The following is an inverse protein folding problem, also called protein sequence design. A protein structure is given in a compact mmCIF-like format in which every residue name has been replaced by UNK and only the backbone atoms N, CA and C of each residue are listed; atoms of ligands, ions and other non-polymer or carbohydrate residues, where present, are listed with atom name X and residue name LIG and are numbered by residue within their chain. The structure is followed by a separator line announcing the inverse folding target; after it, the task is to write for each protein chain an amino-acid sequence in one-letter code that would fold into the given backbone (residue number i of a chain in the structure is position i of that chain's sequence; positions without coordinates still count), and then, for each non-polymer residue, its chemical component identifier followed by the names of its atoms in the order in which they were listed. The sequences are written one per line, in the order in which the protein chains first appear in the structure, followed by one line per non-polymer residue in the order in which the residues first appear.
data_IF_119017583957
#
_entry.id   IF_119017583957
#
_cell.length_a   1.000
_cell.length_b   1.000
_cell.length_c   1.000
_cell.angle_alpha   90.00
_cell.angle_beta   90.00
_cell.angle_gamma   90.00
#
_symmetry.space_group_name_H-M   'P 1'
#
loop_
_entity.id
_entity.type
_entity.pdbx_description
1 polymer ?
#
# COMPACT_ATOMS: atom_id res chain seq x y z
N UNK A 1 -16.01 2.78 13.37
CA UNK A 1 -14.58 2.42 13.81
C UNK A 1 -13.61 3.42 13.20
N UNK A 2 -12.44 3.42 13.41
CA UNK A 2 -11.46 4.53 13.17
C UNK A 2 -10.02 4.00 12.96
N UNK A 3 -9.88 3.63 10.94
CA UNK A 3 -8.91 2.74 10.28
C UNK A 3 -7.78 3.77 9.75
N UNK A 4 -7.02 4.07 10.14
CA UNK A 4 -5.66 4.56 9.00
C UNK A 4 -5.44 3.42 8.42
N UNK A 5 -4.65 3.75 7.36
CA UNK A 5 -4.23 3.05 5.97
C UNK A 5 -3.26 3.51 5.50
N UNK A 6 -1.57 3.06 5.64
CA UNK A 6 -0.72 3.44 4.54
C UNK A 6 -0.42 2.60 3.58
N UNK A 7 -0.36 3.27 2.07
CA UNK A 7 -0.23 2.93 1.02
C UNK A 7 0.39 3.94 0.54
N UNK A 8 1.70 3.90 -0.12
CA UNK A 8 2.08 4.85 -1.18
C UNK A 8 1.36 4.93 -2.62
N UNK A 9 0.96 4.76 -3.25
CA UNK A 9 0.27 4.89 -4.27
C UNK A 9 -1.75 4.40 -4.03
N UNK A 10 -1.85 5.92 -4.59
CA UNK A 10 -3.17 5.79 -4.34
C UNK A 10 -3.67 7.26 -5.11
N UNK A 11 -5.48 6.71 -5.72
CA UNK A 11 -5.60 7.67 -7.13
C UNK A 11 -5.12 9.21 -6.67
N UNK A 12 -4.70 9.92 -7.65
CA UNK A 12 -5.18 9.50 -8.84
C UNK A 12 -3.73 9.12 -9.71
N UNK A 13 -2.85 7.74 -8.96
CA UNK A 13 -1.71 7.02 -9.37
C UNK A 13 -2.58 5.68 -9.83
N UNK A 14 -2.51 5.19 -10.90
CA UNK A 14 -3.26 4.14 -11.73
C UNK A 14 -2.28 3.16 -11.46
N UNK A 15 -2.75 1.67 -10.96
CA UNK A 15 -2.22 0.60 -10.79
C UNK A 15 -3.09 -0.26 -9.73
N UNK A 16 -3.06 -1.56 -9.94
CA UNK A 16 -3.45 -2.63 -9.18
C UNK A 16 -3.62 -2.37 -7.39
N UNK A 17 -2.21 -1.94 -6.97
CA UNK A 17 -2.41 -1.61 -5.39
C UNK A 17 -3.00 -0.06 -5.63
N UNK A 18 -3.11 0.46 -6.32
CA UNK A 18 -3.94 1.72 -5.61
C UNK A 18 -5.51 1.67 -6.04
N UNK A 19 -6.06 1.08 -7.10
CA UNK A 19 -7.28 0.39 -6.56
C UNK A 19 -7.54 -0.25 -6.22
N UNK A 20 -6.86 -1.30 -5.82
CA UNK A 20 -7.43 -2.40 -4.22
C UNK A 20 -7.52 -1.32 -3.37
N UNK A 21 -6.67 -0.60 -2.52
CA UNK A 21 -6.73 0.55 -1.34
C UNK A 21 -7.79 1.33 -1.78
N UNK A 22 -8.17 2.23 -2.35
CA UNK A 22 -9.07 2.60 -3.16
C UNK A 22 -10.20 2.00 -2.73
N UNK A 23 -10.41 0.79 -3.62
CA UNK A 23 -11.69 0.35 -3.25
C UNK A 23 -12.25 -0.05 -1.61
N UNK A 24 -11.10 -0.59 -1.07
CA UNK A 24 -11.57 -1.06 0.51
C UNK A 24 -11.86 -0.05 1.54
N UNK A 25 -10.75 1.46 0.99
CA UNK A 25 -11.41 2.62 2.04
C UNK A 25 -12.58 3.09 1.42
N UNK A 26 -13.25 2.91 0.13
CA UNK A 26 -14.27 3.58 -0.11
C UNK A 26 -15.54 2.84 0.39
N UNK A 27 -15.40 0.89 0.03
CA UNK A 27 -16.46 0.35 1.09
C UNK A 27 -16.55 0.45 2.43
N UNK A 28 -15.43 0.86 2.79
CA UNK A 28 -15.28 0.66 4.47
C UNK A 28 -15.99 2.38 5.37
N UNK A 29 -15.45 3.67 4.22
CA UNK A 29 -16.14 4.57 4.45
C UNK A 29 -18.06 4.19 3.94
N UNK A 30 -18.00 3.69 3.40
CA UNK A 30 -19.56 2.99 3.57
C UNK A 30 -20.41 2.91 3.52
N UNK A 31 -19.58 1.71 4.98
CA UNK A 31 -20.22 0.94 5.69
C UNK A 31 -19.81 1.63 7.13
N UNK A 32 -19.70 3.21 7.27
CA UNK A 32 -19.90 4.08 8.16
C UNK A 32 -18.69 4.15 8.93
N UNK A 33 -16.97 3.39 8.33
CA UNK A 33 -15.97 3.83 9.65
C UNK A 33 -15.45 4.85 8.68
N UNK A 34 -14.58 5.75 9.79
CA UNK A 34 -13.82 6.88 9.50
C UNK A 34 -12.18 6.32 9.26
N UNK A 35 -12.54 6.72 7.69
CA UNK A 35 -11.22 6.12 7.13
C UNK A 35 -9.84 7.11 6.72
N UNK A 36 -8.94 7.08 7.27
CA UNK A 36 -8.05 7.87 6.88
C UNK A 36 -6.81 7.22 6.05
N UNK A 37 -6.48 7.33 4.76
CA UNK A 37 -5.59 6.90 4.51
C UNK A 37 -3.86 7.97 4.06
N UNK A 38 -3.20 7.66 4.48
CA UNK A 38 -1.65 7.93 4.21
C UNK A 38 -1.08 7.83 3.15
N UNK A 39 -0.66 8.94 2.48
CA UNK A 39 -0.35 8.38 0.92
C UNK A 39 0.87 8.78 0.42
N UNK A 40 1.78 8.63 -0.56
CA UNK A 40 2.65 9.52 -1.42
C UNK A 40 1.82 10.41 -2.04
N UNK A 41 3.02 11.71 -2.49
CA UNK A 41 2.03 12.51 -3.49
C UNK A 41 2.24 11.54 -4.91
N UNK A 42 1.22 11.80 -6.10
CA UNK A 42 1.06 10.91 -6.88
C UNK A 42 2.24 11.36 -7.83
N UNK A 43 3.24 10.63 -8.05
CA UNK A 43 4.64 10.68 -9.11
C UNK A 43 4.68 9.69 -10.35
N UNK A 44 3.73 8.06 -9.68
CA UNK A 44 4.37 6.57 -10.48
C UNK A 44 3.37 6.85 -11.74
N UNK A 45 4.34 6.37 -13.13
CA UNK A 45 5.39 5.72 -13.30
C UNK A 45 5.97 7.13 -13.62
N UNK A 46 5.93 8.12 -14.07
CA UNK A 46 6.47 9.20 -14.78
C UNK A 46 7.76 9.77 -14.05
N UNK A 47 7.54 9.58 -12.48
CA UNK A 47 8.64 10.16 -11.35
C UNK A 47 8.38 11.46 -11.33
N UNK A 48 6.93 11.97 -11.68
CA UNK A 48 7.14 13.73 -12.13
C UNK A 48 6.00 14.02 -11.18
N UNK A 49 6.07 15.31 -10.19
CA UNK A 49 5.10 15.51 -8.85
C UNK A 49 4.45 16.05 -10.13
N UNK A 50 2.96 16.21 -9.71
CA UNK A 50 2.07 16.68 -10.23
C UNK A 50 1.87 18.36 -10.17
N UNK A 51 1.63 18.97 -10.79
CA UNK A 51 1.36 20.33 -10.59
C UNK A 51 0.98 21.15 -9.21
N UNK A 52 -0.13 20.15 -8.85
CA UNK A 52 -1.13 20.35 -7.72
C UNK A 52 -0.67 20.44 -6.82
N UNK A 53 0.41 19.34 -7.04
CA UNK A 53 1.46 18.93 -4.98
C UNK A 53 2.68 19.58 -5.31
N UNK A 54 2.76 20.62 -5.60
CA UNK A 54 4.39 21.27 -6.20
C UNK A 54 4.87 22.08 -4.87
N UNK A 55 5.78 21.69 -4.99
CA UNK A 55 6.55 22.61 -3.55
C UNK A 55 5.58 22.66 -1.94
N UNK A 56 4.68 21.41 -2.00
CA UNK A 56 4.41 21.13 -0.72
C UNK A 56 4.87 19.82 0.23
N UNK A 57 4.91 19.96 1.23
CA UNK A 57 5.55 18.66 1.79
C UNK A 57 3.99 17.31 2.34
N UNK A 58 2.91 18.20 2.28
CA UNK A 58 2.08 17.32 2.60
C UNK A 58 0.52 18.15 2.56
N UNK A 59 -0.02 17.52 2.50
CA UNK A 59 -1.86 17.70 1.37
C UNK A 59 -3.05 16.86 1.97
N UNK A 60 -3.39 17.47 2.67
CA UNK A 60 -4.99 17.10 3.03
C UNK A 60 -6.02 17.32 2.10
N UNK A 61 -6.97 15.91 1.99
CA UNK A 61 -7.83 16.10 0.95
C UNK A 61 -9.26 15.15 1.58
N UNK A 62 -10.19 15.13 1.38
CA UNK A 62 -11.00 14.04 0.96
C UNK A 62 -11.77 13.65 -0.11
N UNK A 63 -12.09 12.36 -0.39
CA UNK A 63 -12.28 11.64 -2.00
C UNK A 63 -13.39 10.61 -1.12
N UNK A 64 -14.63 10.39 -2.15
CA UNK A 64 -15.37 9.84 -1.63
C UNK A 64 -15.85 9.10 0.02
N UNK A 65 -15.87 10.50 0.79
CA UNK A 65 -15.71 9.61 2.42
C UNK A 65 -14.37 9.21 3.20
N UNK A 66 -13.32 9.12 2.23
CA UNK A 66 -12.11 8.90 2.67
C UNK A 66 -11.48 10.15 3.13
N UNK A 67 -10.67 10.45 4.29
CA UNK A 67 -9.56 11.21 4.60
C UNK A 67 -8.36 10.64 4.09
N UNK A 68 -7.61 12.29 3.70
CA UNK A 68 -6.74 11.58 2.69
C UNK A 68 -5.36 12.48 3.22
N UNK A 69 -4.52 12.06 3.33
CA UNK A 69 -3.33 12.62 3.93
C UNK A 69 -2.08 12.20 3.11
N UNK A 70 -1.90 13.28 2.33
CA UNK A 70 -0.58 12.67 0.93
C UNK A 70 0.42 13.19 1.56
N UNK A 71 1.54 12.67 1.55
CA UNK A 71 2.90 12.91 1.96
C UNK A 71 3.82 13.27 0.90
N UNK A 72 4.84 13.65 1.75
CA UNK A 72 6.12 14.15 0.35
C UNK A 72 7.24 12.89 -0.10
N UNK A 73 7.20 12.49 -1.14
CA UNK A 73 8.09 11.42 -1.68
C UNK A 73 9.42 12.16 -2.49
N UNK A 74 10.33 11.33 -2.22
CA UNK A 74 11.49 11.57 -3.32
C UNK A 74 11.06 10.96 -4.86
N UNK A 75 10.79 11.60 -5.81
CA UNK A 75 10.17 11.71 -7.02
C UNK A 75 11.54 11.88 -7.50
N UNK A 76 11.70 10.31 -8.17
CA UNK A 76 12.27 9.79 -9.26
C UNK A 76 11.75 8.85 -10.06
N UNK A 77 11.72 9.27 -11.68
CA UNK A 77 11.75 8.47 -12.60
C UNK A 77 12.63 7.03 -12.25
N UNK A 78 11.55 5.91 -12.45
CA UNK A 78 11.84 4.77 -12.06
C UNK A 78 13.07 4.14 -12.47
N UNK A 79 13.86 4.48 -12.48
CA UNK A 79 15.49 4.19 -13.40
C UNK A 79 16.32 4.21 -12.53
N UNK A 80 16.99 2.82 -12.03
CA UNK A 80 18.17 2.77 -10.75
C UNK A 80 17.90 2.29 -9.24
N UNK A 81 17.82 1.75 -8.93
CA UNK A 81 17.54 1.02 -7.72
C UNK A 81 18.13 1.97 -6.84
N UNK A 82 19.01 2.41 -6.64
CA UNK A 82 19.21 3.59 -5.61
C UNK A 82 17.90 4.95 -5.60
N UNK A 83 18.08 4.86 -6.26
CA UNK A 83 16.88 6.34 -6.67
C UNK A 83 15.23 5.49 -6.31
N UNK A 84 15.02 4.41 -6.81
CA UNK A 84 14.08 3.56 -6.23
C UNK A 84 14.05 3.93 -4.51
N UNK A 85 15.28 3.15 -3.80
CA UNK A 85 15.68 3.10 -2.56
C UNK A 85 14.76 4.40 -2.05
N UNK A 86 15.26 5.64 -2.37
CA UNK A 86 15.41 6.50 -1.46
C UNK A 86 13.88 7.22 -2.11
N UNK A 87 12.97 7.08 -3.19
CA UNK A 87 11.66 6.99 -3.21
C UNK A 87 10.85 6.20 -2.11
N UNK A 88 11.43 4.62 -1.64
CA UNK A 88 10.43 4.43 -0.57
C UNK A 88 10.70 4.87 0.84
N UNK A 89 12.33 5.19 1.33
CA UNK A 89 12.62 5.88 2.59
C UNK A 89 12.29 7.24 3.12
N UNK A 90 11.76 8.18 1.75
CA UNK A 90 11.39 9.76 1.90
C UNK A 90 9.97 9.01 1.98
N UNK A 91 9.17 7.75 1.47
CA UNK A 91 7.80 8.15 1.80
C UNK A 91 8.18 7.80 3.15
N UNK A 92 8.96 6.65 3.51
CA UNK A 92 8.65 5.94 4.93
C UNK A 92 8.47 6.87 6.04
N UNK A 93 9.65 8.07 5.94
CA UNK A 93 10.08 8.99 7.08
C UNK A 93 9.06 9.96 6.97
N UNK A 94 8.07 10.38 5.55
CA UNK A 94 7.36 11.48 5.76
C UNK A 94 5.87 10.83 6.43
N UNK A 95 5.69 9.50 5.94
CA UNK A 95 4.09 9.36 5.95
C UNK A 95 4.44 8.87 8.09
N UNK A 96 5.44 8.26 8.25
CA UNK A 96 5.53 7.78 9.46
C UNK A 96 5.38 9.27 10.38
N UNK A 97 6.06 10.40 9.99
CA UNK A 97 6.28 11.97 11.08
C UNK A 97 5.22 12.59 10.66
N UNK A 98 4.71 12.80 9.49
CA UNK A 98 3.08 13.70 9.68
C UNK A 98 1.88 12.90 9.48
N UNK A 99 2.10 11.49 9.69
CA UNK A 99 1.08 10.53 10.20
C UNK A 99 0.96 10.37 11.86
N UNK A 100 2.24 11.04 12.28
CA UNK A 100 2.40 10.81 13.96
C UNK A 100 1.50 12.41 14.14
N UNK A 101 1.49 13.05 13.97
CA UNK A 101 0.94 14.45 13.88
C UNK A 101 0.13 14.48 13.57
N UNK A 102 0.01 14.53 12.60
CA UNK A 102 -1.63 15.18 11.89
C UNK A 102 -2.92 13.94 11.75
N UNK A 103 -2.39 12.79 12.33
CA UNK A 103 -3.93 11.69 12.31
C UNK A 103 -4.03 11.50 13.68
N UNK A 104 -5.68 11.30 14.09
CA UNK A 104 -6.48 10.99 15.36
C UNK A 104 -5.58 9.90 15.49
N UNK A 105 -6.01 9.34 16.79
CA UNK A 105 -5.86 7.51 17.55
C UNK A 105 -6.61 7.05 16.36
N UNK A 106 -6.35 5.95 15.82
CA UNK A 106 -7.06 4.95 15.08
C UNK A 106 -7.53 3.84 15.78
N UNK A 107 -8.66 2.87 15.75
CA UNK A 107 -8.46 1.84 16.38
C UNK A 107 -7.57 0.68 15.49
N UNK A 108 -7.08 1.02 14.50
CA UNK A 108 -6.51 -0.10 13.71
C UNK A 108 -5.92 0.84 12.76
N UNK A 109 -4.19 -0.03 12.62
CA UNK A 109 -3.25 1.01 11.37
C UNK A 109 -3.27 -0.43 10.57
N UNK A 110 -2.87 -0.42 9.22
CA UNK A 110 -3.11 -1.27 8.15
C UNK A 110 -1.96 -0.55 7.69
N UNK A 111 -1.04 -1.30 7.25
CA UNK A 111 0.12 -1.19 6.34
C UNK A 111 0.64 -2.15 5.11
N UNK A 112 0.92 -2.19 4.19
CA UNK A 112 1.13 -3.08 2.73
C UNK A 112 2.35 -3.42 2.14
N UNK A 113 2.87 -4.36 1.96
CA UNK A 113 3.49 -4.69 0.42
C UNK A 113 3.12 -4.60 -0.39
N UNK A 114 4.09 -4.09 -2.01
CA UNK A 114 5.34 -4.60 -2.04
C UNK A 114 6.34 -3.32 -1.30
N UNK A 115 5.45 -1.79 -0.89
CA UNK A 115 6.08 -0.85 -0.75
C UNK A 115 6.86 -1.35 1.04
N UNK A 116 7.43 -1.75 1.17
CA UNK A 116 7.80 -2.49 2.61
C UNK A 116 8.14 -1.90 3.54
N UNK A 117 8.88 -1.07 3.40
CA UNK A 117 8.55 0.40 4.51
C UNK A 117 7.74 1.48 4.60
N UNK A 118 6.71 0.86 3.74
CA UNK A 118 5.17 1.59 4.09
C UNK A 118 4.67 0.84 5.65
N UNK A 119 5.24 -0.75 5.41
CA UNK A 119 4.43 -1.43 6.55
C UNK A 119 5.11 -1.09 7.81
N UNK A 120 6.68 -1.06 7.44
CA UNK A 120 7.46 -0.26 8.86
C UNK A 120 6.86 0.98 9.36
N UNK A 121 6.44 2.16 8.33
CA UNK A 121 6.08 2.86 8.37
C UNK A 121 4.35 3.26 9.67
N UNK A 122 3.84 2.43 9.19
CA UNK A 122 2.20 1.58 9.55
C UNK A 122 2.77 1.20 10.81
N UNK A 123 3.77 0.16 11.25
CA UNK A 123 3.72 -0.53 12.45
C UNK A 123 4.47 0.65 13.43
N UNK A 124 5.32 1.64 13.09
CA UNK A 124 5.74 2.34 13.95
C UNK A 124 4.60 3.46 14.15
N UNK A 125 3.64 4.05 13.36
CA UNK A 125 2.89 4.55 13.83
C UNK A 125 2.02 4.16 14.69
N UNK A 126 1.54 2.65 14.34
CA UNK A 126 0.78 1.75 15.25
C UNK A 126 1.01 1.69 17.06
N UNK A 127 2.43 1.49 17.07
CA UNK A 127 2.82 1.77 18.48
C UNK A 127 2.97 3.05 19.16
N UNK A 128 3.14 4.23 18.46
CA UNK A 128 3.23 5.93 18.56
C UNK A 128 1.77 6.15 19.04
N UNK A 129 0.25 5.45 18.33
CA UNK A 129 -1.14 5.41 18.62
C UNK A 129 -1.89 4.95 19.18
N UNK A 130 -0.55 3.85 19.98
CA UNK A 130 -1.06 3.12 20.77
C UNK A 130 -2.70 2.03 19.92
N UNK A 131 -2.28 1.40 18.83
CA UNK A 131 -3.23 0.85 18.26
C UNK A 131 -2.66 -0.46 17.83
N UNK A 132 -3.60 -1.41 17.46
CA UNK A 132 -2.89 -2.39 16.40
C UNK A 132 -3.02 -2.76 15.58
N UNK A 133 -1.60 -2.75 15.12
CA UNK A 133 -0.67 -3.41 13.47
C UNK A 133 -1.58 -4.20 12.89
N UNK A 134 -2.02 -4.15 11.74
CA UNK A 134 -2.63 -5.41 10.55
C UNK A 134 -1.87 -4.82 9.50
N UNK A 135 -0.83 -6.37 9.01
CA UNK A 135 0.05 -6.29 7.85
C UNK A 135 -0.72 -6.97 6.52
N UNK A 136 -1.10 -6.23 5.62
CA UNK A 136 -1.55 -6.78 4.20
C UNK A 136 0.12 -7.42 3.46
N UNK A 137 -0.35 -8.52 3.64
CA UNK A 137 0.93 -9.13 2.41
C UNK A 137 0.65 -9.12 1.18
N UNK A 138 0.94 -8.71 -0.05
CA UNK A 138 0.25 -8.15 -1.05
C UNK A 138 1.97 -8.91 -1.94
N UNK A 139 2.86 -8.91 -1.60
CA UNK A 139 4.04 -9.67 -2.13
C UNK A 139 5.32 -10.05 -1.01
N UNK A 140 5.65 -11.09 -1.81
CA UNK A 140 6.61 -11.65 -0.77
C UNK A 140 7.97 -10.87 -0.84
N UNK A 141 8.15 -9.31 -0.19
CA UNK A 141 9.25 -8.86 -0.75
C UNK A 141 9.96 -8.95 0.74
N UNK A 142 11.09 -9.25 1.06
CA UNK A 142 12.00 -9.41 0.01
C UNK A 142 12.33 -9.81 -1.00
N UNK A 143 11.94 -11.82 -1.10
CA UNK A 143 12.26 -12.51 -1.21
C UNK A 143 11.93 -12.97 -3.13
N UNK A 144 10.61 -12.34 -3.59
CA UNK A 144 10.71 -11.83 -4.73
C UNK A 144 11.43 -10.79 -5.69
N UNK A 145 12.03 -10.16 -4.59
CA UNK A 145 13.17 -9.21 -5.45
C UNK A 145 14.79 -9.88 -5.59
N UNK A 146 14.68 -10.90 -4.33
CA UNK A 146 15.89 -12.05 -4.81
C UNK A 146 15.84 -13.19 -5.91
N UNK A 147 14.38 -13.36 -6.06
CA UNK A 147 14.49 -14.39 -6.99
C UNK A 147 14.64 -13.74 -8.59
N UNK A 148 13.79 -12.89 -8.67
CA UNK A 148 14.32 -11.67 -9.80
C UNK A 148 15.56 -11.38 -10.48
N UNK A 149 16.46 -11.30 -9.48
CA UNK A 149 18.00 -11.23 -9.14
C UNK A 149 17.79 -9.87 -9.06
N UNK A 150 17.07 -8.83 -8.66
CA UNK A 150 16.79 -7.47 -8.65
C UNK A 150 17.82 -7.37 -7.14
N UNK A 151 18.01 -7.94 -5.80
CA UNK A 151 18.56 -7.90 -5.17
C UNK A 151 19.53 -9.36 -4.79
N UNK A 152 20.99 -8.87 -4.93
CA UNK A 152 21.90 -10.36 -5.11
C UNK A 152 22.86 -9.39 -3.36
N UNK A 153 22.74 -8.66 -2.54
CA UNK A 153 23.77 -8.50 -1.93
C UNK A 153 23.01 -9.53 -0.36
N UNK A 154 24.13 -10.22 0.30
CA UNK A 154 23.59 -11.09 1.01
C UNK A 154 22.98 -10.37 2.46
N UNK A 155 23.87 -9.02 2.83
CA UNK A 155 23.89 -8.67 3.72
C UNK A 155 22.76 -7.78 3.85
N UNK A 156 22.34 -7.21 2.68
CA UNK A 156 20.89 -6.31 2.87
C UNK A 156 20.33 -7.23 2.99
N UNK A 157 19.71 -8.87 1.95
CA UNK A 157 18.97 -9.76 2.56
C UNK A 157 18.70 -9.95 3.42
N UNK A 158 19.78 -10.33 4.48
CA UNK A 158 19.46 -11.35 5.42
C UNK A 158 18.82 -9.30 6.74
N UNK A 159 18.99 -8.51 6.46
CA UNK A 159 18.90 -7.29 6.73
C UNK A 159 16.73 -6.65 6.58
N UNK A 160 16.78 -7.35 5.29
CA UNK A 160 15.08 -7.18 5.26
C UNK A 160 14.64 -8.16 5.21
N UNK A 161 14.81 -9.37 5.58
CA UNK A 161 14.28 -10.99 5.75
C UNK A 161 13.98 -10.55 7.56
N UNK A 162 15.42 -10.14 8.60
CA UNK A 162 15.42 -10.20 9.67
C UNK A 162 13.93 -8.30 10.01
N UNK A 163 13.52 -7.71 9.15
CA UNK A 163 12.58 -6.77 8.96
C UNK A 163 11.45 -7.36 8.95
N UNK A 164 11.22 -8.02 7.91
CA UNK A 164 10.18 -8.88 7.64
C UNK A 164 9.10 -9.46 8.59
N UNK A 165 10.56 -10.34 9.10
CA UNK A 165 10.08 -11.66 10.17
C UNK A 165 9.73 -10.91 11.27
N UNK A 166 10.51 -9.47 11.62
CA UNK A 166 9.76 -8.48 12.70
C UNK A 166 8.91 -8.16 12.91
N UNK A 167 8.21 -7.75 11.11
CA UNK A 167 6.98 -7.24 11.17
C UNK A 167 5.54 -7.90 11.07
N UNK A 168 5.85 -9.51 10.58
CA UNK A 168 5.19 -10.42 10.61
C UNK A 168 4.84 -10.81 12.36
N UNK A 169 5.65 -10.91 13.09
CA UNK A 169 5.85 -11.36 14.84
C UNK A 169 5.11 -10.30 15.01
N UNK A 170 5.13 -9.16 14.80
CA UNK A 170 4.43 -7.34 15.89
C UNK A 170 3.20 -7.80 15.44
N UNK A 171 2.39 -7.95 13.58
CA UNK A 171 1.61 -7.58 13.55
C UNK A 171 0.37 -8.86 14.24
N UNK A 172 -0.67 -8.03 14.47
CA UNK A 172 -2.14 -9.04 15.45
C UNK A 172 -2.88 -9.37 14.33
N UNK A 173 -2.81 -9.11 13.16
CA UNK A 173 -3.54 -9.93 11.74
C UNK A 173 -2.33 -9.55 10.48
N UNK A 174 -2.29 -10.39 9.54
CA UNK A 174 -1.46 -10.67 8.55
C UNK A 174 -2.90 -11.09 7.22
N UNK A 175 -3.08 -10.00 6.44
CA UNK A 175 -3.68 -10.51 5.53
C UNK A 175 -3.16 -10.75 4.54
N UNK A 176 -3.32 -11.71 3.34
CA UNK A 176 -3.19 -12.11 2.40
C UNK A 176 -4.27 -12.75 1.14
N UNK A 177 -3.46 -12.13 0.17
CA UNK A 177 -4.42 -11.64 -1.13
C UNK A 177 -4.40 -13.28 -1.72
N UNK A 178 -3.69 -14.35 -1.55
CA UNK A 178 -3.60 -15.60 -2.21
C UNK A 178 -3.30 -16.34 -1.11
N UNK A 179 -3.59 -17.73 -1.21
CA UNK A 179 -4.06 -18.93 -0.39
C UNK A 179 -2.31 -19.51 -0.63
N UNK A 180 -1.63 -19.56 -2.02
CA UNK A 180 -0.73 -19.64 -1.92
C UNK A 180 1.03 -19.02 -0.95
N UNK A 181 0.44 -17.65 -0.72
CA UNK A 181 1.15 -16.80 -0.02
C UNK A 181 1.12 -17.82 1.83
N UNK A 182 0.45 -18.46 1.56
CA UNK A 182 -0.08 -19.19 3.03
C UNK A 182 1.06 -20.03 3.52
N UNK A 183 1.59 -20.64 2.95
CA UNK A 183 2.83 -21.37 2.96
C UNK A 183 4.21 -21.23 3.49
N UNK A 184 4.49 -20.20 2.87
CA UNK A 184 5.66 -19.05 2.80
C UNK A 184 5.94 -18.52 4.43
N UNK A 185 4.16 -17.84 4.60
CA UNK A 185 4.60 -17.18 5.96
C UNK A 185 4.51 -18.29 7.01
N UNK A 186 3.72 -19.65 6.90
CA UNK A 186 4.04 -20.70 7.54
C UNK A 186 5.57 -21.16 7.75
N UNK A 187 6.09 -20.94 6.63
CA UNK A 187 7.73 -21.33 6.73
C UNK A 187 8.51 -20.73 7.67
N UNK A 188 8.21 -19.39 7.61
CA UNK A 188 8.75 -18.05 8.40
C UNK A 188 8.63 -18.12 9.54
N UNK A 189 7.80 -18.91 10.29
CA UNK A 189 7.13 -19.16 11.48
C UNK A 189 6.28 -18.24 12.25
N UNK A 190 5.02 -17.89 11.23
CA UNK A 190 3.96 -17.13 11.09
C UNK A 190 2.81 -17.97 12.21
N UNK A 191 2.19 -17.79 13.17
CA UNK A 191 1.38 -18.23 13.75
C UNK A 191 0.08 -18.18 12.73
N UNK A 192 -0.38 -19.25 12.69
CA UNK A 192 -1.43 -19.94 11.29
C UNK A 192 -2.80 -18.88 11.72
N UNK A 193 -2.89 -18.49 13.30
CA UNK A 193 -4.47 -18.13 13.47
C UNK A 193 -4.36 -16.39 13.21
N UNK A 194 -2.94 -15.79 13.33
CA UNK A 194 -3.04 -14.56 12.65
C UNK A 194 -3.05 -14.23 10.87
N UNK A 195 -3.15 -15.50 10.08
CA UNK A 195 -3.24 -15.01 8.81
C UNK A 195 -5.06 -15.57 8.29
N UNK A 196 -5.25 -14.38 7.40
CA UNK A 196 -6.76 -14.46 7.02
C UNK A 196 -6.08 -14.09 5.80
N UNK A 197 -6.92 -14.93 4.87
CA UNK A 197 -7.45 -15.01 2.94
C UNK A 197 -8.52 -13.59 2.64
N UNK A 198 -7.93 -12.79 1.73
CA UNK A 198 -8.67 -11.60 1.55
C UNK A 198 -8.15 -11.52 0.25
N UNK A 199 -8.99 -11.91 -0.79
CA UNK A 199 -8.61 -11.99 -2.04
C UNK A 199 -9.00 -10.88 -2.75
N UNK A 200 -8.34 -10.22 -3.89
CA UNK A 200 -8.75 -9.13 -4.79
C UNK A 200 -10.18 -9.67 -5.39
N UNK A 201 -11.00 -8.57 -5.09
CA UNK A 201 -12.75 -8.60 -5.68
C UNK A 201 -12.44 -7.77 -6.86
N UNK A 202 -13.90 -7.91 -7.33
CA UNK A 202 -14.06 -7.27 -8.74
C UNK A 202 -15.29 -6.34 -8.33
N UNK A 203 -15.54 -5.25 -9.03
CA UNK A 203 -16.67 -4.59 -9.30
C UNK A 203 -17.84 -4.88 -9.95
N UNK A 204 -18.54 -5.33 -9.88
CA UNK A 204 -19.43 -6.40 -11.23
C UNK A 204 -20.38 -5.26 -12.02
N UNK A 205 -20.44 -4.06 -11.32
CA UNK A 205 -21.17 -3.09 -12.35
C UNK A 205 -19.88 -2.22 -13.07
N UNK A 206 -19.06 -2.58 -13.15
CA UNK A 206 -17.61 -2.06 -13.67
C UNK A 206 -17.22 -2.55 -14.73
N UNK A 207 -17.47 -4.00 -14.96
CA UNK A 207 -17.11 -5.21 -15.61
C UNK A 207 -17.16 -5.16 -16.81
N UNK A 208 -18.90 -5.04 -17.02
CA UNK A 208 -19.60 -5.74 -18.10
C UNK A 208 -20.00 -3.92 -19.18
N UNK A 209 -19.34 -2.77 -18.61
CA UNK A 209 -19.69 -1.56 -18.85
C UNK A 209 -18.53 -0.81 -20.03
N UNK A 210 -17.70 -1.78 -20.60
CA UNK A 210 -16.44 -1.79 -21.31
C UNK A 210 -15.95 -2.86 -21.87
N UNK A 211 -17.00 -3.16 -23.01
CA UNK A 211 -16.80 -4.11 -24.58
C UNK A 211 -15.00 -4.14 -24.27
N UNK A 212 -14.37 -4.88 -24.82
CA UNK A 212 -13.08 -5.22 -24.71
C UNK A 212 -12.70 -4.31 -26.23
N UNK A 213 -11.26 -4.34 -25.91
CA UNK A 213 -10.87 -2.83 -27.24
C UNK A 213 -11.37 -3.35 -28.72
N UNK A 214 -11.03 -4.72 -28.44
CA UNK A 214 -11.23 -5.39 -30.15
C UNK A 214 -12.81 -5.44 -30.46
N UNK A 215 -13.53 -5.82 -29.52
CA UNK A 215 -14.97 -5.60 -30.14
C UNK A 215 -15.55 -4.01 -30.37
N UNK A 216 -15.06 -2.87 -29.56
CA UNK A 216 -14.70 -1.92 -29.38
C UNK A 216 -15.19 -1.39 -31.91
N UNK A 217 -14.47 -1.85 -32.34
CA UNK A 217 -14.80 -2.08 -33.70
C UNK A 217 -16.15 -2.23 -34.17
N UNK A 218 -16.92 -3.56 -34.12
CA UNK A 218 -18.30 -4.06 -34.00
C UNK A 218 -19.27 -3.13 -33.83
N UNK A 219 -19.38 -1.99 -32.56
CA UNK A 219 -20.45 -1.53 -31.92
C UNK A 219 -21.08 -0.32 -32.49
N UNK A 220 -19.72 0.34 -33.25
CA UNK A 220 -19.71 1.63 -34.27
C UNK A 220 -20.20 1.34 -35.75
N UNK A 221 -20.73 0.47 -35.85
CA UNK A 221 -20.78 -0.08 -37.09
C UNK A 221 -22.51 -0.77 -37.63
N UNK A 222 -23.30 -0.43 -36.54
CA UNK A 222 -24.51 -0.31 -35.96
C UNK A 222 -25.73 0.70 -35.86
N UNK A 223 -25.01 1.85 -36.34
CA UNK A 223 -25.74 2.76 -35.97
C UNK A 223 -26.05 3.48 -37.80
#
# INVERSE_FOLDING_TARGET
MKITFLCQYFPPEMGAPAARTYEHARHWAALGHEVTVITGFPNHPTGIIRPEYEGQYVKRESIDGIDLLRTWVYCAANKGFFKRVLNFLSFFFSSFLLGSVMTARPDVVVGTSPQFFCAVSAYLLSVIKRAPFVFEVRDIWPQSAVELGALKNPLIIRALESIEHFLYRRARLIIVVAEATRPYLLAKGVNPDKIRIVPNGIDAQNIWNRPPPHLRRFASSMT
#
